data_IF_376656558596
#
_entry.id   IF_376656558596
#
_cell.length_a   1.000
_cell.length_b   1.000
_cell.length_c   1.000
_cell.angle_alpha   90.00
_cell.angle_beta   90.00
_cell.angle_gamma   90.00
#
_symmetry.space_group_name_H-M   'P 1'
#
loop_
_entity.id
_entity.type
_entity.pdbx_description
1 polymer ?
#
# COMPACT_ATOMS: atom_id res chain seq x y z
N UNK A 1 -7.68 -12.16 -2.21
CA UNK A 1 -6.36 -12.12 -1.15
C UNK A 1 -7.08 -11.63 0.16
N UNK A 2 -7.44 -12.04 1.03
CA UNK A 2 -8.43 -11.90 2.17
C UNK A 2 -8.30 -10.23 2.70
N UNK A 3 -7.43 -9.22 2.50
CA UNK A 3 -7.41 -7.84 3.05
C UNK A 3 -7.46 -8.08 4.63
N UNK A 4 -7.53 -6.23 5.01
CA UNK A 4 -7.24 -6.60 5.87
C UNK A 4 -8.54 -6.62 7.26
N UNK A 5 -9.22 -6.90 7.99
CA UNK A 5 -9.64 -7.16 8.83
C UNK A 5 -9.88 -5.36 9.42
N UNK A 6 -11.30 -4.88 9.96
CA UNK A 6 -11.02 -3.26 10.39
C UNK A 6 -10.15 -3.11 11.81
N UNK A 7 -9.68 -4.17 12.77
CA UNK A 7 -9.10 -4.30 13.82
C UNK A 7 -7.68 -4.11 13.70
N UNK A 8 -6.73 -5.17 12.73
CA UNK A 8 -5.54 -4.87 12.08
C UNK A 8 -5.56 -3.35 11.07
N UNK A 9 -6.39 -2.80 11.12
CA UNK A 9 -6.11 -1.58 10.12
C UNK A 9 -5.86 -0.13 11.74
N UNK A 10 -6.64 -0.69 11.94
CA UNK A 10 -6.50 0.01 13.51
C UNK A 10 -5.49 -0.27 14.60
N UNK A 11 -4.72 -1.25 14.08
CA UNK A 11 -3.23 -1.49 15.07
C UNK A 11 -2.31 -0.77 14.12
N UNK A 12 -2.59 -1.02 12.91
CA UNK A 12 -1.65 -0.27 11.54
C UNK A 12 -1.25 1.08 11.96
N UNK A 13 -2.52 1.47 12.10
CA UNK A 13 -2.96 3.19 12.17
C UNK A 13 -2.17 3.56 13.34
N UNK A 14 -2.26 2.96 14.67
CA UNK A 14 -1.77 3.34 15.66
C UNK A 14 -0.25 3.15 15.90
N UNK A 15 0.58 2.55 14.96
CA UNK A 15 1.99 2.34 14.89
C UNK A 15 2.44 3.16 14.26
N UNK A 16 1.45 4.25 13.17
CA UNK A 16 2.02 4.98 12.58
C UNK A 16 1.71 4.55 10.72
N UNK A 17 0.86 3.83 10.38
CA UNK A 17 1.08 3.39 9.21
C UNK A 17 -0.48 4.77 8.56
N UNK A 18 0.26 4.53 7.68
CA UNK A 18 -0.80 5.71 6.57
C UNK A 18 -1.87 4.38 5.18
N UNK A 19 -2.68 4.99 5.11
CA UNK A 19 -3.53 4.05 3.98
C UNK A 19 -3.64 4.95 2.97
N UNK A 20 -2.98 3.92 1.89
CA UNK A 20 -3.32 4.58 0.81
C UNK A 20 -3.54 3.63 -0.63
N UNK A 21 -4.17 4.36 -1.76
CA UNK A 21 -4.50 4.00 -3.08
C UNK A 21 -3.61 4.02 -3.94
N UNK A 22 -3.50 2.51 -4.85
CA UNK A 22 -2.78 2.72 -6.32
C UNK A 22 -3.62 3.23 -7.37
N UNK A 23 -4.53 3.89 -7.21
CA UNK A 23 -6.15 4.12 -8.45
C UNK A 23 -6.84 3.67 -7.77
N UNK A 24 -8.30 3.56 -9.22
CA UNK A 24 -9.32 3.20 -8.78
C UNK A 24 -9.69 1.52 -9.57
N UNK A 25 -8.42 1.27 -9.52
CA UNK A 25 -8.58 -0.59 -10.08
C UNK A 25 -8.23 -1.30 -8.71
N UNK A 26 -8.56 -2.19 -8.47
CA UNK A 26 -7.97 -3.31 -7.45
C UNK A 26 -7.11 -4.40 -8.21
N UNK A 27 -6.08 -3.56 -7.46
CA UNK A 27 -4.74 -4.84 -7.97
C UNK A 27 -4.09 -5.67 -7.47
N UNK A 28 -3.81 -7.17 -8.08
CA UNK A 28 -3.63 -8.36 -7.40
C UNK A 28 -2.57 -7.92 -6.40
N UNK A 29 -2.14 -8.79 -5.12
CA UNK A 29 -1.03 -8.90 -4.50
C UNK A 29 0.32 -8.40 -4.70
N UNK A 30 0.31 -9.22 -5.33
CA UNK A 30 1.92 -9.50 -6.24
C UNK A 30 2.28 -7.61 -6.87
N UNK A 31 1.23 -7.31 -7.81
CA UNK A 31 1.04 -6.11 -8.44
C UNK A 31 1.22 -4.96 -7.51
N UNK A 32 0.45 -5.43 -6.52
CA UNK A 32 0.12 -3.76 -5.86
C UNK A 32 1.81 -3.30 -5.07
N UNK A 33 2.29 -4.68 -4.79
CA UNK A 33 3.65 -4.51 -4.18
C UNK A 33 4.68 -3.45 -4.83
N UNK A 34 4.46 -4.19 -6.33
CA UNK A 34 5.53 -3.76 -7.76
C UNK A 34 5.43 -2.02 -7.92
N UNK A 35 4.11 -1.93 -7.84
CA UNK A 35 3.51 -0.92 -8.21
C UNK A 35 4.11 0.23 -7.37
N UNK A 36 3.81 0.22 -6.17
CA UNK A 36 3.93 1.02 -4.94
C UNK A 36 5.48 1.31 -4.69
N UNK A 37 6.43 0.13 -4.81
CA UNK A 37 7.46 0.03 -5.05
C UNK A 37 8.26 1.29 -5.90
N UNK A 38 7.60 1.22 -7.05
CA UNK A 38 8.17 1.66 -8.57
C UNK A 38 8.15 3.35 -8.34
N UNK A 39 6.54 3.60 -7.77
CA UNK A 39 5.95 5.04 -6.90
C UNK A 39 6.77 5.63 -5.79
N UNK A 40 7.54 4.81 -4.73
CA UNK A 40 8.12 5.29 -4.26
C UNK A 40 9.67 5.84 -4.58
N UNK A 41 9.96 4.84 -5.30
CA UNK A 41 11.54 4.98 -6.11
C UNK A 41 11.33 6.59 -6.72
N UNK A 42 10.17 6.80 -7.71
CA UNK A 42 9.96 7.70 -8.87
C UNK A 42 9.73 8.72 -7.81
N UNK A 43 9.31 8.92 -6.54
CA UNK A 43 8.88 10.08 -5.78
C UNK A 43 10.28 10.16 -5.38
N UNK A 44 11.11 9.93 -5.18
CA UNK A 44 12.45 10.02 -4.02
C UNK A 44 13.41 9.98 -4.81
N UNK A 45 13.39 9.99 -6.07
CA UNK A 45 14.23 9.95 -7.00
C UNK A 45 15.82 8.81 -6.94
N UNK A 46 15.35 7.98 -6.37
CA UNK A 46 15.80 6.62 -6.54
C UNK A 46 16.17 6.19 -7.77
N UNK A 47 15.28 6.33 -9.06
CA UNK A 47 15.21 5.76 -9.88
C UNK A 47 15.01 7.34 -11.15
#
# INVERSE_FOLDING_TARGET
EGGFEPYEIAELKLAGAHVVTLGPRILRTETAGMVASAICMYKTNNI
#
